data_IF_124796618491
#
_entry.id   IF_124796618491
#
_cell.length_a   1.000
_cell.length_b   1.000
_cell.length_c   1.000
_cell.angle_alpha   90.00
_cell.angle_beta   90.00
_cell.angle_gamma   90.00
#
_symmetry.space_group_name_H-M   'P 1'
#
loop_
_entity.id
_entity.type
_entity.pdbx_description
1 polymer ?
#
# COMPACT_ATOMS: atom_id res chain seq x y z
N UNK A 1 7.41 -0.79 -19.04
CA UNK A 1 6.44 -0.38 -17.71
C UNK A 1 5.19 -0.22 -18.04
N UNK A 2 4.17 0.15 -17.37
CA UNK A 2 3.14 0.63 -18.18
C UNK A 2 2.42 0.78 -17.14
N UNK A 3 2.00 2.23 -17.39
CA UNK A 3 1.05 3.06 -16.71
C UNK A 3 -0.48 3.04 -16.48
N UNK A 4 -0.94 2.89 -15.15
CA UNK A 4 -2.03 2.92 -14.70
C UNK A 4 -2.08 3.90 -13.60
N UNK A 5 -3.86 4.88 -14.06
CA UNK A 5 -4.28 5.89 -13.29
C UNK A 5 -4.74 5.74 -11.65
N UNK A 6 -4.33 6.39 -10.74
CA UNK A 6 -4.76 6.02 -9.93
C UNK A 6 -6.42 6.39 -9.78
N UNK A 7 -7.06 5.62 -8.61
CA UNK A 7 -8.16 5.87 -8.80
C UNK A 7 -8.80 6.91 -7.95
N UNK A 8 -9.56 8.10 -7.82
CA UNK A 8 -10.13 9.00 -7.20
C UNK A 8 -10.77 8.52 -5.82
N UNK A 9 -10.69 7.64 -4.53
CA UNK A 9 -11.95 7.48 -3.61
C UNK A 9 -12.43 8.95 -3.58
N UNK A 10 -14.04 9.01 -3.98
CA UNK A 10 -14.32 10.43 -3.23
C UNK A 10 -16.03 9.84 -2.61
N UNK A 11 -15.58 8.71 -1.59
CA UNK A 11 -16.46 8.19 -0.79
C UNK A 11 -16.80 9.06 0.30
N UNK A 12 -16.96 9.98 0.35
CA UNK A 12 -17.29 11.09 1.38
C UNK A 12 -19.10 11.41 1.21
N UNK A 13 -20.12 10.76 0.84
CA UNK A 13 -21.49 11.53 1.02
C UNK A 13 -22.11 10.09 0.71
N UNK A 14 -23.14 10.02 1.95
CA UNK A 14 -23.99 9.22 2.50
C UNK A 14 -25.14 9.34 1.55
N UNK A 15 -25.59 7.93 0.88
CA UNK A 15 -26.52 8.07 0.64
C UNK A 15 -27.45 6.51 0.71
N UNK A 16 -27.88 6.60 1.71
CA UNK A 16 -28.97 5.73 2.14
C UNK A 16 -30.00 5.61 0.94
N UNK A 17 -29.65 4.08 -0.07
CA UNK A 17 -31.14 4.33 -1.20
C UNK A 17 -31.62 2.54 -1.13
N UNK A 18 -33.14 3.12 -0.32
CA UNK A 18 -33.32 1.36 -0.34
C UNK A 18 -33.89 1.11 -1.62
N UNK A 19 -33.91 -0.29 -1.67
CA UNK A 19 -34.51 -1.32 -2.83
C UNK A 19 -33.63 -1.60 -3.90
N UNK A 20 -33.15 -2.42 -4.41
CA UNK A 20 -34.00 -3.64 -5.22
C UNK A 20 -33.63 -4.80 -4.87
N UNK A 21 -34.90 -5.70 -4.84
CA UNK A 21 -34.85 -6.89 -4.96
C UNK A 21 -34.90 -7.53 -6.37
N UNK A 22 -34.77 -8.65 -6.28
CA UNK A 22 -34.66 -9.79 -7.67
C UNK A 22 -32.98 -10.02 -8.09
N UNK A 23 -32.39 -10.92 -7.90
CA UNK A 23 -31.52 -11.97 -8.01
C UNK A 23 -30.99 -12.03 -9.43
N UNK A 24 -29.61 -11.38 -9.76
CA UNK A 24 -29.11 -12.33 -10.51
C UNK A 24 -27.44 -12.17 -9.16
N UNK A 25 -27.03 -13.44 -8.81
CA UNK A 25 -26.21 -13.37 -8.39
C UNK A 25 -24.62 -13.91 -9.27
N UNK A 26 -24.22 -12.78 -10.38
CA UNK A 26 -23.24 -13.41 -11.03
C UNK A 26 -22.07 -13.88 -10.09
N UNK A 27 -21.48 -15.12 -10.59
CA UNK A 27 -20.79 -15.62 -9.77
C UNK A 27 -19.41 -15.18 -10.75
N UNK A 28 -19.06 -14.36 -9.98
CA UNK A 28 -17.64 -13.58 -10.47
C UNK A 28 -16.67 -14.40 -9.77
N UNK A 29 -15.91 -15.38 -10.50
CA UNK A 29 -15.15 -16.43 -10.60
C UNK A 29 -14.35 -16.36 -9.13
N UNK A 30 -14.91 -17.31 -7.67
CA UNK A 30 -14.08 -17.26 -6.88
C UNK A 30 -12.76 -18.24 -7.08
N UNK A 31 -11.76 -17.20 -7.72
CA UNK A 31 -10.15 -17.36 -7.53
C UNK A 31 -10.05 -18.30 -6.52
N UNK A 32 -9.02 -18.89 -6.31
CA UNK A 32 -8.03 -19.28 -4.92
C UNK A 32 -8.00 -18.03 -4.16
N UNK A 33 -8.55 -17.91 -2.57
CA UNK A 33 -8.08 -17.16 -1.99
C UNK A 33 -6.69 -17.22 -1.79
N UNK A 34 -5.92 -15.86 -2.30
CA UNK A 34 -4.54 -15.76 -2.49
C UNK A 34 -3.85 -14.93 -1.22
N UNK A 35 -2.94 -15.89 -1.25
CA UNK A 35 -2.21 -15.36 0.53
C UNK A 35 -1.81 -14.21 0.29
N UNK A 36 -2.21 -13.37 1.38
CA UNK A 36 -2.12 -12.07 1.80
C UNK A 36 -0.21 -12.18 2.45
N UNK A 37 0.53 -11.01 1.50
CA UNK A 37 1.82 -11.73 2.27
C UNK A 37 2.55 -10.37 2.32
N UNK A 38 3.12 -10.20 3.12
CA UNK A 38 3.85 -8.25 3.19
C UNK A 38 4.94 -8.34 2.12
N UNK A 39 4.62 -7.21 2.02
CA UNK A 39 6.06 -6.50 1.00
C UNK A 39 6.81 -5.54 1.12
N UNK A 40 8.20 -5.37 0.50
CA UNK A 40 8.71 -4.68 0.80
C UNK A 40 8.78 -3.21 0.34
N UNK A 41 8.38 -2.15 0.79
CA UNK A 41 8.69 -1.13 0.10
C UNK A 41 9.34 0.41 0.83
N UNK A 42 9.80 0.73 -0.39
CA UNK A 42 11.00 2.25 -0.20
C UNK A 42 10.21 3.34 -0.63
N UNK A 43 10.32 4.52 -0.27
CA UNK A 43 9.80 6.10 -0.83
C UNK A 43 10.91 7.09 -0.85
N UNK A 44 11.28 7.68 -1.88
CA UNK A 44 11.63 8.78 -1.82
C UNK A 44 10.99 10.14 -2.40
N UNK A 45 11.34 11.49 -1.77
CA UNK A 45 10.93 12.53 -2.42
C UNK A 45 11.60 13.55 -3.58
N UNK A 46 11.62 13.42 -4.82
CA UNK A 46 12.09 14.54 -5.89
C UNK A 46 11.06 15.58 -6.42
N UNK A 47 11.77 16.92 -6.86
CA UNK A 47 10.91 17.80 -7.46
C UNK A 47 9.52 17.94 -7.24
N UNK A 48 8.97 18.22 -6.09
CA UNK A 48 7.65 18.51 -5.66
C UNK A 48 6.76 16.84 -5.81
N UNK A 49 7.38 15.85 -6.56
CA UNK A 49 6.53 14.38 -6.48
C UNK A 49 7.32 13.53 -5.41
N UNK A 50 6.14 12.57 -4.80
CA UNK A 50 6.76 10.86 -4.21
C UNK A 50 6.46 10.40 -4.57
N UNK A 51 7.63 9.55 -4.49
CA UNK A 51 8.06 8.16 -5.24
C UNK A 51 7.75 6.88 -4.32
N UNK A 52 7.22 6.09 -4.49
CA UNK A 52 6.77 4.76 -3.60
C UNK A 52 7.46 3.30 -4.68
N UNK A 53 8.46 2.83 -4.37
CA UNK A 53 8.75 1.81 -4.72
C UNK A 53 8.02 0.49 -3.94
N UNK A 54 7.48 -0.30 -4.39
CA UNK A 54 6.89 -1.59 -3.89
C UNK A 54 7.28 -2.73 -4.36
N UNK A 55 8.22 -3.34 -3.83
CA UNK A 55 9.04 -4.65 -4.27
C UNK A 55 7.94 -6.13 -4.64
N UNK A 56 7.71 -6.40 -5.84
CA UNK A 56 7.19 -7.40 -5.97
C UNK A 56 7.27 -8.07 -7.48
N UNK A 57 8.04 -9.62 -7.21
CA UNK A 57 8.23 -10.06 -8.51
C UNK A 57 6.40 -10.74 -9.34
N UNK A 58 6.31 -10.20 -10.50
CA UNK A 58 5.91 -11.07 -11.17
C UNK A 58 4.09 -10.22 -10.94
N UNK A 59 4.41 -9.43 -10.70
CA UNK A 59 3.13 -8.32 -10.67
C UNK A 59 2.28 -8.28 -11.73
N UNK A 60 0.79 -8.91 -11.95
CA UNK A 60 0.18 -8.93 -12.52
C UNK A 60 -0.85 -7.30 -12.86
N UNK A 61 -1.40 -6.74 -13.46
CA UNK A 61 -1.93 -5.56 -13.93
C UNK A 61 -3.79 -6.31 -13.61
N UNK A 62 -3.75 -7.33 -13.72
CA UNK A 62 -5.41 -7.46 -13.45
C UNK A 62 -5.35 -7.72 -11.93
N UNK A 63 -6.45 -6.98 -11.39
CA UNK A 63 -6.48 -6.96 -8.93
C UNK A 63 -5.08 -5.81 -9.22
N UNK A 64 -4.45 -5.59 -9.78
CA UNK A 64 -3.43 -4.53 -9.56
C UNK A 64 -3.89 -3.05 -9.10
N UNK A 65 -4.30 -2.59 -8.24
CA UNK A 65 -4.82 -1.14 -8.54
C UNK A 65 -4.80 -0.59 -7.41
N UNK A 66 -4.55 1.26 -7.44
CA UNK A 66 -4.34 2.16 -6.20
C UNK A 66 -5.56 3.04 -6.51
N UNK A 67 -5.82 3.17 -4.98
CA UNK A 67 -7.14 4.60 -4.42
C UNK A 67 -6.53 5.20 -3.78
N UNK A 68 -6.65 6.90 -4.44
CA UNK A 68 -6.89 7.60 -3.01
C UNK A 68 -7.40 9.01 -3.28
N UNK A 69 -7.48 9.11 -1.44
CA UNK A 69 -8.56 10.46 -1.36
C UNK A 69 -8.08 11.89 -1.36
N UNK A 70 -6.47 11.90 -1.64
CA UNK A 70 -5.41 12.87 -1.30
C UNK A 70 -4.68 12.87 -0.37
N UNK A 71 -5.62 11.95 1.10
CA UNK A 71 -4.21 12.26 1.82
C UNK A 71 -4.12 10.71 2.76
N UNK A 72 -5.13 9.67 1.73
CA UNK A 72 -4.52 8.32 1.99
C UNK A 72 -4.12 7.46 0.95
N UNK A 73 -4.02 6.97 1.07
CA UNK A 73 -3.85 5.85 -0.48
C UNK A 73 -3.53 4.27 0.24
N UNK A 74 -4.17 3.88 -0.52
CA UNK A 74 -4.50 2.65 -0.65
C UNK A 74 -4.08 1.60 -1.82
N UNK A 75 -3.08 0.59 -1.82
CA UNK A 75 -2.65 -0.06 -3.07
C UNK A 75 -2.76 -1.56 -2.69
N UNK A 76 -3.45 -2.17 -3.44
CA UNK A 76 -3.82 -3.40 -3.73
C UNK A 76 -2.58 -4.08 -4.69
N UNK A 77 -1.93 -4.85 -4.52
CA UNK A 77 -0.99 -5.73 -5.36
C UNK A 77 -1.09 -6.87 -5.31
N UNK A 78 -1.40 -7.20 -6.55
CA UNK A 78 -1.40 -8.84 -7.17
C UNK A 78 0.20 -9.41 -7.91
N UNK A 79 0.90 -10.48 -7.09
CA UNK A 79 2.15 -10.69 -7.46
C UNK A 79 2.32 -12.04 -7.44
N UNK A 80 3.48 -12.57 -7.32
CA UNK A 80 3.74 -14.12 -7.56
C UNK A 80 2.96 -14.76 -8.62
N UNK A 81 2.99 -13.87 -10.13
CA UNK A 81 1.73 -14.32 -11.31
C UNK A 81 0.60 -14.44 -11.13
N UNK A 82 -0.22 -13.68 -9.75
CA UNK A 82 -1.40 -13.67 -9.59
C UNK A 82 -1.86 -14.87 -8.29
N UNK A 83 -0.82 -15.35 -7.48
CA UNK A 83 -0.64 -16.37 -6.65
C UNK A 83 -1.11 -16.12 -5.38
N UNK A 84 -0.62 -14.74 -5.06
CA UNK A 84 -0.26 -13.42 -3.68
C UNK A 84 -0.79 -11.98 -3.95
N UNK A 85 -1.36 -11.81 -3.21
CA UNK A 85 -2.39 -10.35 -3.13
C UNK A 85 -1.26 -9.65 -1.44
N UNK A 86 -0.78 -8.39 -1.73
CA UNK A 86 -0.44 -7.67 -0.97
C UNK A 86 -1.14 -6.24 -0.76
N UNK A 87 -1.64 -5.75 0.19
CA UNK A 87 -2.87 -4.38 0.49
C UNK A 87 -2.07 -3.76 1.36
N UNK A 88 -1.39 -2.38 0.88
CA UNK A 88 -0.66 -1.47 1.62
C UNK A 88 -1.78 -0.11 1.48
N UNK A 89 -1.74 0.14 3.06
CA UNK A 89 -2.31 1.84 3.49
C UNK A 89 -1.42 2.50 3.92
N UNK A 90 -1.27 3.95 3.34
CA UNK A 90 -0.46 4.79 3.91
C UNK A 90 -1.57 5.94 3.90
N UNK A 91 -1.20 6.69 5.01
CA UNK A 91 -1.49 7.86 5.56
C UNK A 91 -0.78 8.89 5.27
N UNK A 92 -0.83 9.42 4.22
CA UNK A 92 0.56 9.86 3.66
C UNK A 92 0.24 11.90 4.34
N UNK A 93 1.94 12.32 4.51
CA UNK A 93 2.05 13.29 5.30
C UNK A 93 1.53 14.01 4.55
N UNK A 94 1.41 14.57 3.25
CA UNK A 94 0.81 16.06 2.76
C UNK A 94 -0.14 15.29 1.76
N UNK A 95 -1.09 16.55 1.37
CA UNK A 95 -2.09 15.91 0.22
C UNK A 95 -1.86 16.23 -1.09
N UNK A 96 -1.76 15.03 -1.76
CA UNK A 96 -1.60 14.82 -3.02
C UNK A 96 -2.60 15.31 -3.62
N UNK A 97 -2.48 15.55 -5.08
CA UNK A 97 -3.51 15.37 -6.34
C UNK A 97 -3.85 14.43 -7.18
N UNK A 98 -4.59 13.12 -6.93
CA UNK A 98 -4.78 11.93 -7.21
C UNK A 98 -5.07 11.93 -8.72
N UNK A 99 -5.19 12.68 -9.05
CA UNK A 99 -5.68 12.57 -10.88
C UNK A 99 -4.69 12.92 -11.68
N UNK A 100 -3.84 13.46 -11.17
CA UNK A 100 -1.93 13.57 -11.48
C UNK A 100 -0.71 12.81 -11.24
N UNK A 101 -1.69 11.77 -10.49
CA UNK A 101 -0.83 10.04 -9.82
C UNK A 101 -0.40 9.26 -11.06
N UNK A 102 0.49 8.21 -10.82
CA UNK A 102 0.47 7.30 -11.86
C UNK A 102 1.10 6.07 -10.98
N UNK A 103 0.96 4.92 -11.21
CA UNK A 103 1.34 4.24 -10.79
C UNK A 103 1.77 3.22 -11.76
N UNK A 104 3.16 2.31 -12.11
CA UNK A 104 4.08 2.12 -12.68
C UNK A 104 4.05 0.47 -12.78
N UNK A 105 3.60 -0.74 -13.36
CA UNK A 105 4.16 -1.59 -13.07
C UNK A 105 5.20 -2.26 -13.35
N UNK A 106 5.92 -2.76 -13.09
CA UNK A 106 7.38 -3.49 -13.88
C UNK A 106 7.45 -5.12 -13.51
N UNK A 107 8.16 -5.58 -13.92
CA UNK A 107 8.52 -6.98 -13.95
C UNK A 107 8.73 -7.37 -12.25
N UNK A 108 9.96 -6.65 -11.53
CA UNK A 108 9.91 -6.38 -10.35
C UNK A 108 9.97 -5.79 -9.02
N UNK A 109 8.73 -4.73 -9.46
CA UNK A 109 8.45 -3.52 -8.54
C UNK A 109 6.98 -2.84 -9.22
N UNK A 110 6.77 -2.43 -8.16
CA UNK A 110 5.62 -0.94 -8.87
C UNK A 110 6.03 -0.34 -8.21
N UNK A 111 5.99 0.78 -9.04
CA UNK A 111 6.57 2.59 -8.57
C UNK A 111 5.16 3.13 -8.85
N UNK A 112 4.75 4.08 -7.51
CA UNK A 112 3.06 5.23 -7.64
C UNK A 112 4.35 6.31 -7.58
N UNK A 113 4.38 7.14 -8.27
CA UNK A 113 4.30 8.41 -8.54
C UNK A 113 3.22 9.48 -8.19
N UNK A 114 3.49 10.01 -6.98
CA UNK A 114 2.54 10.91 -6.66
C UNK A 114 2.69 12.40 -6.86
N UNK A 115 2.00 13.25 -7.39
CA UNK A 115 2.19 14.35 -7.34
C UNK A 115 1.63 15.71 -5.98
N UNK A 116 2.34 16.08 -5.18
CA UNK A 116 1.45 16.95 -4.46
C UNK A 116 0.93 18.01 -4.74
N UNK A 117 -0.30 18.75 -3.75
CA UNK A 117 -0.80 19.97 -3.84
C UNK A 117 -0.10 20.59 -3.42
N UNK A 118 0.92 20.76 -2.42
CA UNK A 118 1.96 21.62 -2.02
C UNK A 118 3.01 21.07 -2.34
N UNK A 119 4.17 21.90 -2.87
CA UNK A 119 5.28 21.74 -2.75
C UNK A 119 5.96 21.59 -1.43
N UNK A 120 5.60 21.51 -0.63
CA UNK A 120 6.19 20.74 0.99
C UNK A 120 7.16 19.61 1.03
N UNK A 121 8.24 19.70 1.66
CA UNK A 121 9.13 19.02 2.05
C UNK A 121 8.88 17.55 2.68
N UNK A 122 8.38 16.36 2.60
CA UNK A 122 8.07 15.74 3.17
C UNK A 122 8.97 14.83 4.27
N UNK A 123 8.79 15.15 5.74
CA UNK A 123 10.30 14.23 6.40
C UNK A 123 9.79 13.08 6.59
N UNK A 124 8.40 13.07 6.34
CA UNK A 124 8.01 11.41 6.81
C UNK A 124 6.82 10.59 5.33
N UNK A 125 6.86 9.61 5.11
CA UNK A 125 6.05 9.25 3.71
C UNK A 125 4.19 9.34 4.31
N UNK A 126 4.72 8.78 5.72
CA UNK A 126 2.69 8.42 6.33
C UNK A 126 3.24 9.71 7.95
N UNK A 127 2.12 9.98 8.02
CA UNK A 127 1.37 11.15 9.64
C UNK A 127 1.19 10.08 10.35
N UNK A 128 2.21 10.16 11.35
CA UNK A 128 1.97 9.56 12.47
C UNK A 128 0.81 9.77 13.52
N UNK A 129 -0.29 10.11 12.99
CA UNK A 129 -1.21 10.57 13.59
C UNK A 129 -1.67 9.10 14.71
N UNK A 130 -0.98 9.59 15.93
CA UNK A 130 -1.41 8.22 16.83
C UNK A 130 -2.49 7.86 17.83
N UNK A 131 -3.03 7.03 16.80
CA UNK A 131 -4.28 6.13 16.97
C UNK A 131 -3.70 4.63 16.05
N UNK A 132 -3.47 3.83 17.19
CA UNK A 132 -3.56 2.25 17.19
C UNK A 132 -3.59 1.53 16.04
N UNK A 133 -2.88 1.20 16.00
CA UNK A 133 -3.35 -0.15 14.41
C UNK A 133 -2.85 0.22 12.76
N UNK A 134 -2.52 1.39 12.58
CA UNK A 134 -1.79 1.45 11.39
C UNK A 134 0.26 1.17 11.40
N UNK A 135 0.37 -0.28 10.80
CA UNK A 135 1.42 -0.84 11.18
C UNK A 135 2.47 -0.17 10.01
N UNK A 136 2.91 1.27 10.18
CA UNK A 136 4.01 1.48 9.58
C UNK A 136 5.00 -0.26 9.56
N UNK A 137 5.78 -0.56 8.48
CA UNK A 137 6.58 -1.99 8.79
C UNK A 137 7.69 -1.03 9.03
N UNK A 138 7.62 -0.86 10.29
CA UNK A 138 9.09 -1.16 10.75
C UNK A 138 9.66 -2.82 10.46
N UNK A 139 10.43 -2.87 10.05
CA UNK A 139 11.47 -4.17 9.83
C UNK A 139 11.95 -3.99 11.37
N UNK A 140 11.15 -4.31 12.35
CA UNK A 140 11.92 -5.16 13.60
C UNK A 140 12.45 -6.78 13.26
N UNK A 141 13.96 -6.01 12.10
CA UNK A 141 14.80 -6.91 12.03
C UNK A 141 15.31 -7.12 13.59
N UNK A 142 14.80 -8.40 13.82
CA UNK A 142 15.10 -9.28 15.23
C UNK A 142 16.67 -10.02 15.08
N UNK A 143 17.88 -8.90 15.51
CA UNK A 143 18.95 -8.96 15.59
C UNK A 143 18.89 -9.57 16.96
N UNK A 144 18.38 -10.24 17.53
CA UNK A 144 18.83 -11.02 18.25
C UNK A 144 20.36 -11.71 18.33
N UNK A 145 21.00 -10.70 19.40
CA UNK A 145 22.28 -10.72 20.20
C UNK A 145 21.59 -11.76 21.72
N UNK A 146 21.55 -13.02 21.54
CA UNK A 146 22.00 -13.73 22.63
C UNK A 146 23.02 -13.47 23.70
N UNK A 147 21.96 -12.62 24.45
CA UNK A 147 23.04 -12.31 25.86
C UNK A 147 23.42 -13.65 26.72
N UNK A 148 24.28 -14.31 26.80
CA UNK A 148 24.96 -15.98 27.29
C UNK A 148 25.08 -14.86 28.17
N UNK A 149 24.53 -14.94 29.16
CA UNK A 149 24.64 -14.84 30.85
C UNK A 149 24.06 -15.59 31.65
N UNK A 150 25.31 -17.01 31.62
CA UNK A 150 24.42 -18.03 32.82
C UNK A 150 25.44 -17.90 33.85
N UNK A 151 25.20 -17.29 35.22
CA UNK A 151 25.65 -17.18 36.27
C UNK A 151 25.61 -18.43 36.82
N UNK A 152 26.75 -18.73 37.61
CA UNK A 152 27.07 -19.45 39.00
C UNK A 152 28.36 -20.36 38.81
N UNK A 153 29.15 -19.52 40.13
CA UNK A 153 29.96 -20.20 40.85
C UNK A 153 30.28 -21.62 41.88
N UNK A 154 30.98 -22.39 42.79
CA UNK A 154 32.52 -22.17 42.71
C UNK A 154 33.07 -23.51 42.99
N UNK A 155 34.41 -23.11 42.78
CA UNK A 155 35.45 -23.99 44.09
C UNK A 155 36.34 -23.68 44.43
#
# INVERSE_FOLDING_TARGET
MIPIAIKVNRAAQKTVDRHNRYGLSTTTNFGHPRETVWVRDDWYEQFGQVHISIYGRGTVRDGTHAESDGLKLKVTLVHAFGAKESVKEYNLYGEIVPSSCVMLISEKKVELVLKQLHREKWMKLCYDGGQDGAVCCDADDDGAFLELDDVVSPV
#
